data_IF_576334921360
#
_entry.id   IF_576334921360
#
_cell.length_a   1.000
_cell.length_b   1.000
_cell.length_c   1.000
_cell.angle_alpha   90.00
_cell.angle_beta   90.00
_cell.angle_gamma   90.00
#
_symmetry.space_group_name_H-M   'P 1'
#
loop_
_entity.id
_entity.type
_entity.pdbx_description
1 polymer ?
#
# COMPACT_ATOMS: atom_id res chain seq x y z
N UNK A 1 13.52 23.58 -3.76
CA UNK A 1 13.13 22.51 -2.47
C UNK A 1 11.89 21.78 -2.80
N UNK A 2 10.53 22.54 -3.43
CA UNK A 2 9.36 21.72 -3.30
C UNK A 2 9.48 20.58 -4.45
N UNK A 3 9.93 21.15 -5.57
CA UNK A 3 10.06 20.15 -7.06
C UNK A 3 10.95 18.73 -5.89
N UNK A 4 11.94 18.76 -5.22
CA UNK A 4 12.68 17.65 -4.81
C UNK A 4 11.72 16.68 -3.70
N UNK A 5 10.99 17.50 -2.97
CA UNK A 5 10.03 16.74 -2.12
C UNK A 5 8.90 16.34 -2.95
N UNK A 6 7.98 16.90 -4.13
CA UNK A 6 7.41 15.70 -4.82
C UNK A 6 7.69 14.42 -5.18
N UNK A 7 9.16 14.78 -6.08
CA UNK A 7 9.97 13.47 -6.84
C UNK A 7 10.44 12.91 -6.00
N UNK A 8 10.62 12.77 -4.69
CA UNK A 8 11.13 12.15 -3.61
C UNK A 8 9.67 11.48 -3.19
N UNK A 9 8.42 11.75 -3.31
CA UNK A 9 7.07 11.41 -2.65
C UNK A 9 6.79 10.37 -3.74
N UNK A 10 7.26 10.77 -4.83
CA UNK A 10 6.59 10.37 -6.10
C UNK A 10 7.17 9.00 -6.10
N UNK A 11 8.91 9.22 -6.26
CA UNK A 11 9.45 7.72 -5.75
C UNK A 11 9.17 6.78 -5.00
N UNK A 12 9.04 7.40 -3.21
CA UNK A 12 8.43 6.45 -2.43
C UNK A 12 7.46 6.16 -2.48
N UNK A 13 6.40 6.49 -2.81
CA UNK A 13 5.27 5.94 -3.12
C UNK A 13 5.12 4.78 -4.26
N UNK A 14 5.65 5.23 -5.31
CA UNK A 14 5.65 4.30 -6.31
C UNK A 14 6.61 2.72 -6.14
N UNK A 15 7.46 3.17 -5.27
CA UNK A 15 8.26 1.72 -4.51
C UNK A 15 7.27 1.13 -3.81
N UNK A 16 6.56 1.44 -2.56
CA UNK A 16 5.38 1.17 -1.90
C UNK A 16 4.61 0.46 -3.00
N UNK A 17 4.02 1.00 -3.73
CA UNK A 17 2.89 -0.08 -4.91
C UNK A 17 3.06 -1.17 -5.28
N UNK A 18 4.60 -0.81 -5.81
CA UNK A 18 5.42 -1.78 -6.77
C UNK A 18 5.85 -2.92 -5.71
N UNK A 19 6.12 -2.84 -4.71
CA UNK A 19 6.49 -3.73 -3.72
C UNK A 19 5.34 -4.87 -3.19
N UNK A 20 3.97 -3.55 -2.64
CA UNK A 20 2.79 -4.44 -2.76
C UNK A 20 2.24 -5.78 -4.10
N UNK A 21 2.17 -4.88 -5.30
CA UNK A 21 2.33 -5.88 -6.17
C UNK A 21 2.77 -6.79 -5.98
N UNK A 22 4.46 -6.94 -6.52
CA UNK A 22 5.17 -8.24 -6.41
C UNK A 22 4.61 -9.10 -4.70
N UNK A 23 4.70 -8.44 -3.62
CA UNK A 23 4.19 -9.71 -2.49
C UNK A 23 2.59 -10.36 -3.28
N UNK A 24 2.20 -9.40 -3.50
CA UNK A 24 0.39 -10.03 -4.03
C UNK A 24 0.85 -11.17 -5.68
N UNK A 25 1.34 -10.83 -6.14
CA UNK A 25 2.11 -11.70 -7.52
C UNK A 25 2.61 -13.01 -6.69
N UNK A 26 3.42 -12.64 -5.46
CA UNK A 26 4.54 -13.90 -5.17
C UNK A 26 3.10 -14.76 -4.28
N UNK A 27 2.18 -13.90 -3.41
CA UNK A 27 1.13 -14.98 -3.28
C UNK A 27 0.79 -15.52 -4.06
N UNK A 28 0.17 -14.99 -5.29
CA UNK A 28 -0.65 -15.76 -6.20
C UNK A 28 0.48 -17.00 -7.13
N UNK A 29 1.37 -16.96 -7.04
CA UNK A 29 1.94 -18.00 -7.12
C UNK A 29 2.38 -19.39 -6.60
N UNK A 30 2.81 -18.82 -5.37
CA UNK A 30 2.15 -19.82 -4.28
C UNK A 30 1.48 -20.33 -3.80
N UNK A 31 0.04 -19.57 -4.36
CA UNK A 31 -1.45 -20.23 -3.99
C UNK A 31 -1.02 -21.57 -5.17
N UNK A 32 -1.11 -21.10 -6.90
CA UNK A 32 -1.29 -21.66 -7.66
C UNK A 32 -0.43 -23.13 -7.71
N UNK A 33 1.17 -22.80 -6.93
CA UNK A 33 2.29 -23.72 -6.96
C UNK A 33 1.82 -25.10 -5.86
N UNK A 34 1.26 -24.79 -5.10
CA UNK A 34 1.18 -25.49 -3.19
C UNK A 34 -0.14 -25.19 -3.00
N UNK A 35 -1.34 -24.83 -3.65
CA UNK A 35 -2.77 -25.14 -3.35
C UNK A 35 -3.15 -25.29 -1.45
N UNK A 36 -1.87 -24.20 -1.06
CA UNK A 36 -2.16 -23.50 0.54
C UNK A 36 -3.27 -22.62 0.68
N UNK A 37 -4.02 -23.14 1.90
CA UNK A 37 -5.04 -22.01 2.62
C UNK A 37 -4.41 -20.90 2.43
N UNK A 38 -2.96 -21.12 3.24
CA UNK A 38 -2.56 -19.56 3.59
C UNK A 38 -2.44 -18.81 2.57
N UNK A 39 -1.78 -19.20 1.38
CA UNK A 39 -1.25 -18.67 0.30
C UNK A 39 -2.53 -17.81 -0.19
N UNK A 40 -3.83 -18.92 -0.42
CA UNK A 40 -4.94 -18.25 -1.08
C UNK A 40 -5.31 -17.37 -0.42
N UNK A 41 -5.52 -17.37 1.18
CA UNK A 41 -5.77 -16.18 1.78
C UNK A 41 -5.36 -14.90 1.61
N UNK A 42 -3.67 -15.26 1.32
CA UNK A 42 -3.04 -13.75 0.99
C UNK A 42 -2.99 -13.51 0.02
N UNK A 43 -3.06 -13.94 -0.73
CA UNK A 43 -3.14 -13.68 -2.23
C UNK A 43 -4.62 -12.83 -2.36
N UNK A 44 -6.07 -13.28 -1.71
CA UNK A 44 -7.28 -13.14 -1.99
C UNK A 44 -7.22 -11.53 -0.91
N UNK A 45 -6.13 -11.52 0.14
CA UNK A 45 -6.73 -10.43 0.80
C UNK A 45 -5.52 -9.21 -0.38
N UNK A 46 -4.64 -9.71 -0.46
CA UNK A 46 -3.65 -8.31 -1.05
C UNK A 46 -4.01 -7.95 -2.65
N UNK A 47 -4.78 -8.75 -3.18
CA UNK A 47 -5.19 -7.97 -3.82
C UNK A 47 -6.26 -7.38 -4.32
N UNK A 48 -7.08 -6.59 -3.50
CA UNK A 48 -8.27 -5.23 -3.31
C UNK A 48 -7.00 -3.93 -2.61
N UNK A 49 -5.89 -4.75 -2.15
CA UNK A 49 -4.62 -3.12 -1.37
C UNK A 49 -4.07 -2.89 -2.63
N UNK A 50 -3.13 -3.67 -3.26
CA UNK A 50 -2.84 -3.66 -4.60
C UNK A 50 -3.41 -3.18 -5.88
N UNK A 51 -4.65 -3.58 -6.61
CA UNK A 51 -5.06 -2.79 -6.78
C UNK A 51 -5.33 -1.05 -6.84
N UNK A 52 -6.67 -1.13 -5.38
CA UNK A 52 -7.00 0.46 -5.40
C UNK A 52 -5.45 1.30 -4.72
N UNK A 53 -4.41 0.51 -4.32
CA UNK A 53 -3.54 1.51 -4.01
C UNK A 53 -2.57 1.97 -5.11
N UNK A 54 -1.78 0.96 -6.15
CA UNK A 54 -1.44 0.76 -7.53
C UNK A 54 -1.87 1.91 -8.39
N UNK A 55 -3.13 1.86 -8.60
CA UNK A 55 -3.92 3.08 -9.30
C UNK A 55 -4.31 4.39 -8.42
N UNK A 56 -4.44 4.40 -7.49
CA UNK A 56 -4.45 5.79 -6.73
C UNK A 56 -2.75 6.19 -6.80
N UNK A 57 -2.04 6.02 -6.47
CA UNK A 57 -0.59 6.10 -6.75
C UNK A 57 -0.21 6.66 -7.75
N UNK A 58 -0.55 5.88 -9.16
CA UNK A 58 -0.40 5.96 -10.19
C UNK A 58 -1.08 7.76 -10.98
N UNK A 59 -2.16 7.62 -10.11
CA UNK A 59 -3.25 8.81 -10.48
C UNK A 59 -2.23 9.88 -9.80
N UNK A 60 -1.60 9.47 -8.79
CA UNK A 60 -0.81 10.96 -8.06
C UNK A 60 0.11 11.25 -8.52
N UNK A 61 0.67 10.02 -8.94
CA UNK A 61 2.33 10.79 -10.04
C UNK A 61 1.86 11.02 -10.47
N UNK A 62 0.93 11.00 -11.72
CA UNK A 62 0.01 11.77 -12.97
C UNK A 62 0.10 13.12 -12.72
N UNK A 63 -0.75 13.20 -11.24
CA UNK A 63 -0.27 14.73 -11.40
C UNK A 63 -0.07 15.23 -10.64
N UNK A 64 0.78 14.75 -10.05
CA UNK A 64 1.99 15.42 -9.51
C UNK A 64 3.25 15.68 -10.75
N UNK A 65 3.60 15.03 -11.56
CA UNK A 65 4.22 14.80 -13.24
C UNK A 65 3.82 16.50 -13.80
N UNK A 66 2.42 16.31 -13.76
CA UNK A 66 2.15 17.11 -14.75
C UNK A 66 2.83 18.47 -14.07
N UNK A 67 2.58 18.67 -12.63
CA UNK A 67 2.60 19.60 -11.45
C UNK A 67 4.49 19.92 -11.83
N UNK A 68 5.45 19.71 -11.88
CA UNK A 68 6.77 19.36 -11.98
C UNK A 68 6.93 20.39 -12.86
N UNK A 69 6.29 20.02 -14.03
CA UNK A 69 6.62 20.81 -15.58
C UNK A 69 6.07 21.89 -15.84
N UNK A 70 5.16 22.11 -14.64
CA UNK A 70 5.05 23.74 -14.31
C UNK A 70 3.59 23.76 -15.39
N UNK A 71 3.63 25.13 -16.29
CA UNK A 71 2.45 25.61 -17.46
C UNK A 71 3.04 24.96 -18.63
N UNK A 72 4.14 24.08 -18.95
CA UNK A 72 4.33 23.18 -20.05
C UNK A 72 3.77 21.59 -19.61
N UNK A 73 3.66 21.29 -18.44
CA UNK A 73 2.87 19.87 -17.88
C UNK A 73 1.51 19.62 -18.58
N UNK A 74 0.85 20.70 -19.13
CA UNK A 74 -0.79 20.97 -19.34
C UNK A 74 -0.57 20.57 -20.59
N UNK A 75 0.67 20.82 -22.04
CA UNK A 75 0.72 20.95 -23.22
C UNK A 75 0.86 19.57 -23.60
N UNK A 76 -0.21 19.10 -24.44
CA UNK A 76 -0.16 17.58 -24.63
C UNK A 76 1.42 16.72 -25.30
N UNK A 77 2.40 18.24 -26.22
CA UNK A 77 3.63 17.73 -26.85
C UNK A 77 4.77 17.61 -25.58
N UNK A 78 4.79 17.54 -24.68
CA UNK A 78 5.48 17.43 -23.57
C UNK A 78 4.93 15.82 -22.99
N UNK A 79 4.22 15.47 -23.44
CA UNK A 79 3.68 13.94 -22.72
C UNK A 79 3.06 13.60 -20.96
N UNK A 80 3.41 14.95 -20.67
CA UNK A 80 2.92 14.80 -18.85
C UNK A 80 1.42 14.54 -19.20
N UNK A 81 0.47 15.21 -19.56
CA UNK A 81 -0.63 15.42 -19.42
C UNK A 81 -1.20 14.15 -20.11
N UNK A 82 -0.90 13.03 -20.95
CA UNK A 82 -1.21 12.11 -20.90
C UNK A 82 -1.16 10.84 -20.35
N UNK A 83 -0.12 10.91 -19.44
CA UNK A 83 -0.17 9.77 -18.35
C UNK A 83 -0.98 10.41 -16.87
N UNK A 84 -1.41 11.63 -16.78
CA UNK A 84 -2.76 12.06 -16.52
C UNK A 84 -3.98 11.33 -16.77
N UNK A 85 -4.33 11.40 -17.90
CA UNK A 85 -5.20 11.07 -18.37
C UNK A 85 -5.53 9.37 -18.10
N UNK A 86 -4.35 8.58 -18.88
CA UNK A 86 -4.01 7.24 -19.17
C UNK A 86 -4.81 6.18 -17.84
N UNK A 87 -3.75 6.85 -17.08
CA UNK A 87 -3.51 6.29 -15.41
C UNK A 87 -5.45 6.29 -15.06
N UNK A 88 -6.12 7.49 -15.44
CA UNK A 88 -7.72 7.17 -14.51
C UNK A 88 -8.44 6.25 -14.52
N UNK A 89 -8.20 5.62 -16.12
CA UNK A 89 -9.41 4.33 -16.08
C UNK A 89 -8.84 3.35 -15.04
N UNK A 90 -7.91 2.99 -14.86
CA UNK A 90 -7.13 2.28 -14.00
C UNK A 90 -8.10 2.08 -12.48
N UNK A 91 -8.18 3.13 -11.88
CA UNK A 91 -9.27 2.99 -10.88
C UNK A 91 -10.83 3.08 -11.07
N UNK A 92 -11.42 2.58 -12.11
CA UNK A 92 -12.78 2.51 -12.66
C UNK A 92 -12.77 1.29 -13.13
N UNK A 93 -11.76 0.82 -13.90
CA UNK A 93 -12.22 -1.05 -14.95
C UNK A 93 -11.94 -1.70 -13.43
N UNK A 94 -12.83 -3.34 -13.99
CA UNK A 94 -12.24 -4.29 -12.84
C UNK A 94 -12.52 -3.84 -11.43
N UNK A 95 -13.75 -3.67 -11.46
CA UNK A 95 -14.11 -2.80 -10.12
C UNK A 95 -13.47 -1.73 -9.48
N UNK A 96 -14.46 -0.37 -8.95
CA UNK A 96 -13.55 0.66 -8.84
C UNK A 96 -12.77 0.73 -7.60
N UNK A 97 -12.61 1.24 -6.81
CA UNK A 97 -11.29 0.97 -5.77
C UNK A 97 -12.26 1.75 -4.85
N UNK A 98 -13.52 2.47 -4.15
CA UNK A 98 -14.51 1.81 -3.34
C UNK A 98 -15.08 0.79 -3.67
N UNK A 99 -15.48 -0.19 -4.43
CA UNK A 99 -15.68 -0.91 -4.53
C UNK A 99 -14.88 -2.42 -4.21
N UNK A 100 -13.69 -2.13 -4.63
CA UNK A 100 -12.46 -2.71 -3.62
C UNK A 100 -12.46 -2.61 -2.23
N UNK A 101 -12.55 -1.99 -1.83
CA UNK A 101 -12.23 -1.08 -0.49
C UNK A 101 -13.77 -1.64 0.74
N UNK A 102 -15.13 -1.65 -0.37
CA UNK A 102 -16.33 -2.73 0.02
C UNK A 102 -15.72 -3.96 0.30
N UNK A 103 -15.28 -4.81 -1.07
CA UNK A 103 -14.68 -5.64 -0.69
C UNK A 103 -13.72 -6.81 0.04
N UNK A 104 -12.70 -5.65 0.31
CA UNK A 104 -11.58 -5.81 1.48
C UNK A 104 -12.55 -5.75 3.10
N UNK A 105 -12.96 -4.83 3.44
CA UNK A 105 -14.04 -5.37 4.51
C UNK A 105 -14.98 -5.90 4.57
N UNK A 106 -16.34 -6.64 3.88
CA UNK A 106 -16.66 -7.24 3.85
C UNK A 106 -16.47 -8.81 3.33
N UNK A 107 -16.27 -9.00 2.39
CA UNK A 107 -15.46 -10.70 2.08
C UNK A 107 -14.46 -10.68 2.73
N UNK A 108 -13.56 -10.27 2.40
CA UNK A 108 -11.87 -10.54 3.19
C UNK A 108 -11.62 -10.38 4.70
N UNK A 109 -12.89 -10.08 5.42
CA UNK A 109 -12.49 -9.92 7.02
C UNK A 109 -13.44 -10.94 7.43
N UNK A 110 -13.96 -11.87 6.57
CA UNK A 110 -14.72 -12.98 6.97
C UNK A 110 -14.58 -14.32 7.93
N UNK A 111 -13.47 -13.92 7.33
CA UNK A 111 -11.96 -15.55 7.91
C UNK A 111 -12.16 -15.01 9.66
N UNK A 112 -12.80 -13.75 9.97
CA UNK A 112 -12.67 -13.67 11.69
C UNK A 112 -11.37 -12.39 11.60
N UNK A 113 -10.86 -11.96 10.21
CA UNK A 113 -9.75 -11.17 10.18
C UNK A 113 -7.75 -11.62 10.23
N UNK A 114 -8.10 -13.20 10.13
CA UNK A 114 -7.30 -14.00 10.53
C UNK A 114 -5.84 -13.66 9.29
N UNK A 115 -6.25 -13.33 8.23
CA UNK A 115 -5.26 -13.36 7.00
C UNK A 115 -5.04 -11.62 7.54
N UNK A 116 -5.77 -10.83 7.53
CA UNK A 116 -5.16 -9.82 8.60
C UNK A 116 -3.91 -9.61 9.41
N UNK A 117 -4.34 -10.13 10.34
CA UNK A 117 -3.36 -10.51 12.00
C UNK A 117 -2.25 -10.67 11.39
N UNK A 118 -2.05 -11.96 10.21
CA UNK A 118 -0.85 -12.81 10.11
C UNK A 118 -0.08 -11.59 9.38
N UNK A 119 -0.56 -10.97 8.06
CA UNK A 119 0.47 -9.48 7.46
C UNK A 119 0.70 -8.99 8.48
N UNK A 120 -0.38 -8.07 9.70
CA UNK A 120 0.03 -7.14 11.05
C UNK A 120 1.01 -7.82 11.51
N UNK A 121 1.13 -9.25 11.94
CA UNK A 121 2.05 -10.14 12.87
C UNK A 121 3.49 -10.04 12.28
N UNK A 122 3.50 -10.17 10.72
CA UNK A 122 4.86 -10.19 9.97
C UNK A 122 5.26 -9.46 9.84
N UNK A 123 4.21 -7.64 9.56
CA UNK A 123 5.02 -6.71 10.01
C UNK A 123 5.48 -5.78 11.08
N UNK A 124 5.14 -6.30 12.07
CA UNK A 124 5.40 -5.86 13.71
C UNK A 124 6.51 -7.29 14.18
N UNK A 125 6.82 -8.27 13.54
CA UNK A 125 7.65 -9.09 14.04
C UNK A 125 8.98 -8.24 13.47
N UNK A 126 8.73 -8.23 11.71
CA UNK A 126 10.09 -7.19 11.01
C UNK A 126 10.52 -6.03 11.86
N UNK A 127 9.74 -5.37 12.00
CA UNK A 127 10.23 -3.80 12.58
C UNK A 127 10.42 -3.91 13.70
N UNK A 128 10.09 -4.91 14.83
CA UNK A 128 10.75 -5.31 15.86
C UNK A 128 12.65 -5.93 15.70
N UNK A 129 12.97 -6.80 14.86
CA UNK A 129 14.25 -6.97 14.43
C UNK A 129 14.35 -5.69 13.42
N UNK A 130 13.67 -5.27 12.87
CA UNK A 130 14.59 -3.76 12.31
C UNK A 130 15.19 -2.69 13.22
N UNK A 131 14.46 -2.60 14.40
CA UNK A 131 15.04 -2.28 15.70
C UNK A 131 16.13 -1.63 16.31
N UNK A 132 16.81 -2.91 16.00
CA UNK A 132 18.32 -2.75 16.55
C UNK A 132 19.30 -1.92 15.21
N UNK A 133 18.80 -1.55 14.22
CA UNK A 133 19.70 -0.59 13.00
C UNK A 133 18.69 0.66 12.78
N UNK A 134 17.49 0.53 12.56
CA UNK A 134 16.58 1.61 12.43
C UNK A 134 15.78 1.80 13.42
N UNK A 135 16.35 2.48 14.90
CA UNK A 135 15.15 2.01 15.96
C UNK A 135 14.12 3.48 15.76
N UNK A 136 14.03 4.69 15.01
CA UNK A 136 13.09 5.29 14.39
C UNK A 136 12.24 4.90 13.57
N UNK A 137 12.44 4.16 12.41
CA UNK A 137 11.46 4.16 11.54
C UNK A 137 11.07 2.47 11.68
N UNK A 138 11.80 1.93 12.33
CA UNK A 138 10.70 0.66 12.98
C UNK A 138 10.06 0.84 14.37
N UNK A 139 10.49 1.62 14.84
CA UNK A 139 9.14 2.25 15.85
C UNK A 139 7.64 2.76 15.20
N UNK A 140 8.10 3.76 14.33
CA UNK A 140 6.80 4.30 13.22
C UNK A 140 6.26 3.79 12.75
N UNK A 141 7.01 2.72 12.34
CA UNK A 141 6.07 1.49 11.49
C UNK A 141 5.55 0.20 12.42
N UNK A 142 5.80 0.31 13.40
CA UNK A 142 5.51 -1.09 14.70
C UNK A 142 4.00 0.01 15.44
N UNK A 143 4.43 1.17 15.45
CA UNK A 143 3.00 2.05 15.97
C UNK A 143 2.22 2.31 15.12
N UNK A 144 2.10 2.64 13.73
CA UNK A 144 1.35 2.27 12.98
C UNK A 144 0.81 0.69 12.06
N UNK A 145 1.12 -0.05 12.63
CA UNK A 145 0.96 -1.52 12.97
C UNK A 145 0.13 -1.81 13.95
N UNK A 146 0.12 -1.36 14.61
CA UNK A 146 -0.53 -1.46 16.06
C UNK A 146 -1.70 -0.79 16.36
N UNK A 147 -2.20 0.38 15.49
CA UNK A 147 -2.91 1.12 15.57
C UNK A 147 -4.07 0.68 14.53
N UNK A 148 -3.27 0.12 13.46
CA UNK A 148 -4.20 -0.22 11.81
C UNK A 148 -4.63 -2.10 12.52
N UNK A 149 -4.18 -2.52 13.46
CA UNK A 149 -4.59 -3.67 14.15
C UNK A 149 -5.62 -3.58 15.36
N UNK A 150 -5.68 -3.03 15.68
CA UNK A 150 -6.89 -2.10 16.82
C UNK A 150 -8.44 -1.75 15.75
N UNK A 151 -7.87 -1.19 14.34
CA UNK A 151 -8.98 -0.76 13.47
C UNK A 151 -9.25 -2.12 13.07
N UNK A 152 -8.65 -3.06 12.85
CA UNK A 152 -9.32 -4.11 11.91
C UNK A 152 -9.81 -5.14 13.11
N UNK A 153 -9.53 -4.92 14.27
CA UNK A 153 -10.38 -5.45 15.62
C UNK A 153 -11.85 -4.98 15.62
N UNK A 154 -11.70 -3.97 15.47
CA UNK A 154 -13.06 -2.97 15.60
C UNK A 154 -14.20 -3.86 14.16
N UNK A 155 -13.44 -3.36 12.76
CA UNK A 155 -14.17 -3.86 12.01
C UNK A 155 -14.72 -5.24 11.96
N UNK A 156 -13.75 -6.10 12.58
CA UNK A 156 -13.89 -7.67 12.61
C UNK A 156 -15.60 -7.22 13.59
N UNK A 157 -15.08 -7.00 14.70
CA UNK A 157 -16.06 -6.84 15.56
C UNK A 157 -17.85 -6.26 15.13
N UNK A 158 -17.33 -5.50 14.16
CA UNK A 158 -18.74 -4.66 14.50
C UNK A 158 -19.73 -5.29 13.13
N UNK A 159 -21.12 -5.50 13.56
CA UNK A 159 -21.90 -6.21 12.22
C UNK A 159 -22.65 -5.43 11.32
N UNK A 160 -22.88 -4.22 11.33
CA UNK A 160 -23.53 -3.94 10.97
C UNK A 160 -22.46 -3.22 9.67
N UNK A 161 -22.89 -3.82 8.33
CA UNK A 161 -22.08 -3.73 7.17
C UNK A 161 -21.90 -2.42 6.37
N UNK A 162 -23.08 -1.53 7.08
CA UNK A 162 -23.00 0.08 6.31
C UNK A 162 -22.05 0.47 7.15
N UNK A 163 -21.94 0.22 8.13
CA UNK A 163 -20.71 0.77 9.56
C UNK A 163 -19.16 0.58 8.80
N UNK A 164 -19.14 -0.57 8.20
CA UNK A 164 -17.73 -1.09 7.56
C UNK A 164 -17.54 -0.41 6.80
N UNK A 165 -19.00 -0.49 5.91
CA UNK A 165 -18.36 0.31 4.58
C UNK A 165 -18.01 1.98 4.47
N UNK A 166 -18.82 3.09 5.71
CA UNK A 166 -18.05 3.95 5.80
C UNK A 166 -16.73 3.97 5.96
N UNK A 167 -16.33 3.27 6.67
CA UNK A 167 -14.67 3.01 7.06
C UNK A 167 -13.82 2.35 6.03
N UNK A 168 -14.57 1.82 5.02
CA UNK A 168 -13.55 0.63 3.82
C UNK A 168 -12.23 1.57 3.36
N UNK A 169 -12.83 2.76 2.49
CA UNK A 169 -11.80 3.11 1.98
C UNK A 169 -10.52 3.93 2.43
N UNK A 170 -10.55 4.66 3.69
CA UNK A 170 -9.86 4.84 4.65
C UNK A 170 -8.85 3.37 5.29
N UNK A 171 -9.90 2.44 5.43
CA UNK A 171 -8.62 0.98 6.11
C UNK A 171 -8.29 0.45 4.80
N UNK A 172 -8.70 0.02 3.61
CA UNK A 172 -7.37 0.02 2.91
C UNK A 172 -6.45 0.73 2.51
N UNK A 173 -6.22 1.94 2.36
CA UNK A 173 -5.76 3.10 2.39
C UNK A 173 -4.62 2.69 3.58
N UNK A 174 -5.02 2.47 4.70
CA UNK A 174 -4.23 2.71 6.22
C UNK A 174 -3.53 1.64 6.06
N UNK A 175 -4.15 0.21 5.17
CA UNK A 175 -3.69 -1.12 5.22
C UNK A 175 -2.35 -0.76 3.92
N UNK A 176 -2.46 -0.37 2.96
CA UNK A 176 -1.68 -0.17 1.88
C UNK A 176 -0.32 0.46 2.28
N UNK A 177 -0.73 1.66 3.25
CA UNK A 177 0.50 2.50 4.17
C UNK A 177 1.25 1.64 4.51
N UNK A 178 0.46 0.97 6.03
CA UNK A 178 1.27 0.31 6.89
C UNK A 178 2.61 -0.87 6.20
N UNK A 179 1.33 -1.40 4.97
CA UNK A 179 2.50 -2.56 4.33
C UNK A 179 3.49 -1.80 3.34
N UNK A 180 3.03 -0.48 3.01
CA UNK A 180 4.50 0.69 1.69
C UNK A 180 5.62 0.69 3.70
N UNK A 181 5.51 1.02 4.70
CA UNK A 181 6.38 1.50 4.95
C UNK A 181 7.16 0.08 5.90
N UNK A 182 6.50 -1.09 5.58
CA UNK A 182 6.76 -2.03 5.87
C UNK A 182 7.77 -2.27 4.54
N UNK A 183 7.76 -2.57 3.33
CA UNK A 183 8.61 -2.99 2.38
C UNK A 183 10.18 -1.87 2.88
N UNK A 184 9.42 -0.53 2.72
CA UNK A 184 10.48 0.49 3.22
C UNK A 184 12.13 0.31 3.77
N UNK A 185 11.27 -0.24 5.54
CA UNK A 185 12.01 -0.39 6.00
C UNK A 185 12.97 -1.63 6.01
N UNK A 186 11.95 -2.71 5.11
CA UNK A 186 12.96 -4.06 4.97
C UNK A 186 14.39 -3.65 3.99
N UNK A 187 13.76 -2.97 2.88
CA UNK A 187 14.66 -2.12 1.70
C UNK A 187 15.57 -1.27 2.41
N UNK A 188 15.50 -0.80 3.48
CA UNK A 188 16.38 -0.22 4.16
C UNK A 188 17.56 -0.93 5.20
N UNK A 189 17.17 -1.75 5.69
CA UNK A 189 17.69 -2.91 6.05
C UNK A 189 18.57 -3.66 5.17
N UNK A 190 18.12 -4.28 4.00
CA UNK A 190 18.63 -4.62 2.98
C UNK A 190 19.77 -3.73 2.61
N UNK A 191 20.09 -2.53 2.16
CA UNK A 191 20.82 -1.42 1.98
C UNK A 191 21.31 -0.33 3.18
N UNK A 192 22.50 -0.89 3.87
CA UNK A 192 22.45 -0.48 5.13
C UNK A 192 23.19 0.87 4.25
N UNK A 193 24.44 1.16 2.99
CA UNK A 193 25.24 1.80 2.88
C UNK A 193 24.86 2.89 1.92
N UNK A 194 23.67 2.19 0.57
CA UNK A 194 22.50 2.93 -0.14
C UNK A 194 21.48 4.41 0.12
N UNK A 195 20.51 4.12 -1.00
CA UNK A 195 19.89 5.25 -0.51
C UNK A 195 18.43 5.13 0.01
N UNK A 196 18.42 3.48 0.25
CA UNK A 196 17.06 3.04 0.85
C UNK A 196 16.81 3.47 1.63
N UNK A 197 17.57 4.23 2.99
CA UNK A 197 17.02 4.14 4.27
C UNK A 197 16.37 5.75 3.82
N UNK A 198 17.15 6.37 3.24
CA UNK A 198 17.05 8.38 2.64
C UNK A 198 15.13 8.00 1.99
N UNK A 199 15.18 6.87 1.44
CA UNK A 199 13.56 7.16 0.39
C UNK A 199 12.41 6.66 1.84
N UNK A 200 13.21 5.20 2.45
CA UNK A 200 12.02 4.73 3.83
C UNK A 200 11.52 6.30 4.48
N UNK A 201 13.14 7.08 5.13
CA UNK A 201 12.23 8.23 5.76
C UNK A 201 11.78 9.15 5.06
N UNK A 202 11.21 9.11 3.84
CA UNK A 202 10.28 10.21 2.83
C UNK A 202 8.78 9.22 3.26
N UNK A 203 9.04 8.04 3.30
CA UNK A 203 7.15 7.49 3.23
C UNK A 203 6.91 7.10 4.72
N UNK A 204 7.60 6.68 5.65
CA UNK A 204 7.42 6.50 6.86
C UNK A 204 8.07 7.81 7.62
#
# INVERSE_FOLDING_TARGET
ADVRRMLACMKADVFAARAIELACAVAIDMQNATGSADWTARAAFLTPIAKAFGTDTGISVGRDGVQVHGGMGVIEETGAAQFCRDVRVTAIYEGTNGIQAMDLVARKLMDGGDAAYRLLEEIQDEAEHARAHLPELAGAVWEASESLRETTEWLVAEPDLNERFAGAVPYLRAFARVLGGHYHLRAALADPAGGRKALAAVYI
#
